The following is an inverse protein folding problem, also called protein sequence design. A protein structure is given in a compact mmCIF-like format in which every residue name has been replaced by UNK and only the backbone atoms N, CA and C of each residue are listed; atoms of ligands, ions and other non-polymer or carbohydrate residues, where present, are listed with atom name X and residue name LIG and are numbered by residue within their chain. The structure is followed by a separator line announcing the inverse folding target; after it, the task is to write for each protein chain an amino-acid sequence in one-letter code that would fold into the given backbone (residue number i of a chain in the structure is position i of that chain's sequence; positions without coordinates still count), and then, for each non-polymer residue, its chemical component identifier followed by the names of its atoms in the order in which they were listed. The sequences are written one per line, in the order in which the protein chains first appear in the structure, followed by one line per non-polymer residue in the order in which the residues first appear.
data_IF_842739173664
#
_entry.id   IF_842739173664
#
_cell.length_a   1.000
_cell.length_b   1.000
_cell.length_c   1.000
_cell.angle_alpha   90.00
_cell.angle_beta   90.00
_cell.angle_gamma   90.00
#
_symmetry.space_group_name_H-M   'P 1'
#
loop_
_entity.id
_entity.type
_entity.pdbx_description
1 polymer ?
#
# COMPACT_ATOMS: atom_id res chain seq x y z
N UNK A 1 12.01 -18.93 27.26
CA UNK A 1 11.58 -18.41 26.11
C UNK A 1 10.53 -17.09 26.85
N UNK A 2 10.25 -15.87 27.55
CA UNK A 2 9.82 -14.89 28.55
C UNK A 2 9.05 -14.45 26.93
N UNK A 3 7.23 -14.39 27.03
CA UNK A 3 6.52 -13.95 25.86
C UNK A 3 6.66 -12.40 26.40
N UNK A 4 6.37 -11.89 24.97
CA UNK A 4 6.35 -10.01 25.43
C UNK A 4 5.37 -9.63 25.81
N UNK A 5 5.40 -8.40 26.50
CA UNK A 5 4.17 -8.15 27.33
C UNK A 5 3.49 -7.39 25.91
N UNK A 6 2.02 -7.56 26.22
CA UNK A 6 1.24 -7.19 25.04
C UNK A 6 1.49 -5.39 25.22
N UNK A 7 1.83 -4.56 24.21
CA UNK A 7 2.16 -2.65 24.19
C UNK A 7 0.51 -2.17 24.28
N UNK A 8 0.63 -1.24 24.44
CA UNK A 8 -0.60 -0.35 24.65
C UNK A 8 -1.25 -0.53 23.63
N UNK A 9 -2.51 -1.03 24.00
CA UNK A 9 -3.68 -1.62 23.32
C UNK A 9 -4.40 -0.21 22.34
N UNK A 10 -3.97 -0.41 21.11
CA UNK A 10 -4.47 0.59 20.19
C UNK A 10 -5.90 0.53 19.91
N UNK A 11 -6.48 1.57 21.46
CA UNK A 11 -7.99 1.19 21.87
C UNK A 11 -9.07 2.46 20.88
N UNK A 12 -8.29 2.42 19.75
CA UNK A 12 -8.83 2.68 18.21
C UNK A 12 -8.81 2.25 17.10
N UNK A 13 -8.05 1.61 17.34
CA UNK A 13 -7.51 0.63 15.49
C UNK A 13 -7.91 -1.31 16.13
N UNK A 14 -9.13 -1.29 15.99
CA UNK A 14 -9.89 -2.36 15.89
C UNK A 14 -9.05 -2.95 14.51
N UNK A 15 -8.15 -4.05 14.88
CA UNK A 15 -7.50 -4.98 14.06
C UNK A 15 -8.69 -5.57 12.70
N UNK A 16 -9.15 -5.28 12.41
CA UNK A 16 -9.69 -5.96 11.27
C UNK A 16 -8.65 -5.68 10.44
N UNK A 17 -7.75 -6.93 9.97
CA UNK A 17 -7.19 -7.73 8.86
C UNK A 17 -8.61 -7.21 7.77
N UNK A 18 -8.68 -6.63 6.60
CA UNK A 18 -9.73 -6.32 5.88
C UNK A 18 -10.08 -8.01 5.34
N UNK A 19 -11.30 -8.27 5.42
CA UNK A 19 -11.76 -9.59 5.67
C UNK A 19 -12.58 -9.59 4.40
N UNK A 20 -12.57 -9.99 3.75
CA UNK A 20 -13.38 -10.08 1.79
C UNK A 20 -15.08 -10.37 2.95
N UNK A 21 -15.65 -9.01 2.53
CA UNK A 21 -17.14 -9.41 3.26
C UNK A 21 -17.48 -7.60 3.43
N UNK A 22 -16.98 -7.00 4.22
CA UNK A 22 -16.83 -5.18 4.27
C UNK A 22 -16.03 -4.54 3.48
N UNK A 23 -16.33 -3.78 2.45
CA UNK A 23 -16.02 -2.55 1.64
C UNK A 23 -14.92 -2.30 2.50
N UNK A 24 -13.38 -1.76 1.86
CA UNK A 24 -12.36 -1.38 1.83
C UNK A 24 -12.58 -0.04 1.07
N UNK A 25 -13.11 1.15 2.04
CA UNK A 25 -13.27 2.50 1.03
C UNK A 25 -12.36 3.20 1.05
N UNK A 26 -11.93 3.99 0.03
CA UNK A 26 -11.13 5.18 0.31
C UNK A 26 -11.87 6.14 0.61
N UNK A 27 -10.99 6.79 1.42
CA UNK A 27 -11.11 8.06 2.29
C UNK A 27 -11.66 9.06 1.11
N UNK A 28 -13.06 10.02 1.78
CA UNK A 28 -13.47 10.73 0.82
C UNK A 28 -12.80 11.16 -0.67
N UNK A 29 -11.97 12.27 -0.06
CA UNK A 29 -11.18 12.85 -0.66
C UNK A 29 -10.26 12.46 -1.79
N UNK A 30 -9.92 10.98 -1.75
CA UNK A 30 -9.12 10.34 -2.64
C UNK A 30 -10.07 8.99 -3.21
N UNK A 31 -11.12 9.74 -3.50
CA UNK A 31 -12.10 8.48 -4.01
C UNK A 31 -11.96 8.44 -5.46
N UNK A 32 -11.72 7.15 -6.33
CA UNK A 32 -11.23 7.13 -7.49
C UNK A 32 -12.81 8.15 -8.84
N UNK A 33 -11.87 9.03 -9.52
CA UNK A 33 -12.81 9.09 -10.42
C UNK A 33 -12.94 8.52 -11.66
N UNK A 34 -14.14 8.74 -12.36
CA UNK A 34 -14.25 7.59 -13.57
C UNK A 34 -13.43 6.99 -14.62
N UNK A 35 -12.27 7.87 -14.77
CA UNK A 35 -10.96 8.07 -15.62
C UNK A 35 -9.76 7.20 -14.75
N UNK A 36 -10.20 6.87 -13.45
CA UNK A 36 -9.16 6.03 -12.99
C UNK A 36 -9.37 4.59 -13.08
N UNK A 37 -7.99 4.21 -12.71
CA UNK A 37 -8.12 2.61 -13.32
C UNK A 37 -8.02 1.79 -11.79
N UNK A 38 -9.46 1.57 -10.69
CA UNK A 38 -8.93 0.85 -9.34
C UNK A 38 -8.76 -0.58 -9.28
N UNK A 39 -7.62 -0.66 -8.82
CA UNK A 39 -7.11 -1.85 -9.00
C UNK A 39 -7.18 -2.25 -7.22
N UNK A 40 -7.94 -3.45 -6.67
CA UNK A 40 -8.56 -3.96 -6.02
C UNK A 40 -7.31 -5.06 -5.79
N UNK A 41 -6.93 -5.43 -4.26
CA UNK A 41 -6.02 -6.58 -3.89
C UNK A 41 -6.76 -7.36 -3.27
N UNK A 42 -7.10 -8.71 -3.50
CA UNK A 42 -7.46 -9.71 -2.52
C UNK A 42 -6.70 -9.99 -1.34
N UNK A 43 -5.31 -9.96 -1.02
CA UNK A 43 -4.42 -10.30 -0.50
C UNK A 43 -3.27 -9.77 -0.63
N UNK A 44 -2.17 -9.64 0.28
CA UNK A 44 -0.91 -9.91 0.42
C UNK A 44 -1.08 -8.16 0.74
N UNK A 45 0.44 -7.53 0.97
CA UNK A 45 0.56 -5.61 0.70
C UNK A 45 0.82 -5.09 -0.02
N UNK A 46 1.51 -5.86 -1.12
CA UNK A 46 2.44 -5.16 -2.84
C UNK A 46 1.44 -5.13 -3.57
N UNK A 47 1.19 -3.80 -4.05
CA UNK A 47 0.13 -3.23 -5.12
C UNK A 47 0.68 -4.45 -6.54
N UNK A 48 1.62 -4.91 -6.66
CA UNK A 48 1.82 -5.99 -8.13
C UNK A 48 1.45 -7.00 -7.69
N UNK A 49 1.60 -7.45 -6.39
CA UNK A 49 1.40 -9.26 -6.48
C UNK A 49 -0.05 -9.71 -6.66
N UNK A 50 -0.59 -10.53 -7.25
CA UNK A 50 -1.27 -10.91 -7.15
C UNK A 50 -2.79 -10.06 -8.37
N UNK A 51 -2.18 -8.76 -8.80
CA UNK A 51 -3.12 -7.99 -9.56
C UNK A 51 -2.98 -8.16 -11.32
N UNK A 52 -3.74 -6.73 -11.83
CA UNK A 52 -3.15 -6.83 -13.05
C UNK A 52 -2.07 -5.68 -13.60
N UNK A 53 -1.84 -4.84 -11.91
CA UNK A 53 -1.39 -3.48 -11.89
C UNK A 53 0.22 -3.61 -12.92
N UNK A 54 0.86 -4.53 -12.83
CA UNK A 54 1.88 -4.62 -13.89
C UNK A 54 1.93 -4.97 -15.32
N UNK A 55 0.97 -5.91 -15.94
CA UNK A 55 0.23 -5.99 -17.22
C UNK A 55 -0.44 -4.54 -17.65
N UNK A 56 -1.12 -4.00 -16.68
CA UNK A 56 -1.80 -2.70 -17.09
C UNK A 56 -0.84 -1.74 -17.87
N UNK A 57 0.53 -1.51 -16.56
CA UNK A 57 1.49 -0.67 -17.08
C UNK A 57 1.79 -0.42 -18.40
N UNK A 58 2.06 -2.03 -18.84
CA UNK A 58 2.65 -2.59 -19.77
C UNK A 58 2.08 -1.74 -21.10
N UNK A 59 1.13 -2.41 -20.56
CA UNK A 59 -0.12 -2.26 -22.01
C UNK A 59 -0.33 -0.70 -22.24
N UNK A 60 -0.03 0.11 -21.35
CA UNK A 60 -0.13 1.16 -21.81
C UNK A 60 1.24 1.90 -22.01
N UNK A 61 1.81 1.12 -21.90
CA UNK A 61 3.58 2.00 -22.47
C UNK A 61 4.04 2.56 -21.43
N UNK A 62 3.57 2.69 -19.88
CA UNK A 62 3.98 3.81 -18.81
C UNK A 62 5.44 2.89 -18.51
N UNK A 63 6.48 4.27 -18.65
CA UNK A 63 7.49 3.65 -18.15
C UNK A 63 7.75 4.55 -16.76
N UNK A 64 7.08 5.32 -16.20
CA UNK A 64 7.33 6.15 -14.76
C UNK A 64 6.14 6.05 -13.81
N UNK A 65 6.13 5.82 -12.71
CA UNK A 65 5.12 5.43 -11.84
C UNK A 65 5.17 6.70 -10.73
N UNK A 66 4.87 7.25 -10.09
CA UNK A 66 4.52 7.94 -8.90
C UNK A 66 3.96 7.26 -8.18
N UNK A 67 4.76 6.54 -6.90
CA UNK A 67 4.03 6.05 -5.74
C UNK A 67 3.60 6.51 -5.04
N UNK A 68 2.43 6.33 -3.70
CA UNK A 68 1.84 7.60 -2.93
C UNK A 68 1.29 6.63 -2.01
N UNK A 69 0.83 6.73 -0.73
CA UNK A 69 -0.06 6.32 0.38
C UNK A 69 1.07 5.78 1.33
N UNK A 70 0.08 4.54 2.30
CA UNK A 70 0.47 4.24 3.32
C UNK A 70 0.39 2.59 3.43
N UNK A 71 1.10 1.80 4.05
CA UNK A 71 2.54 2.83 4.76
C UNK A 71 3.82 2.93 4.04
N UNK A 72 4.67 3.84 4.75
CA UNK A 72 5.77 4.10 3.75
C UNK A 72 6.81 2.75 3.96
N UNK A 73 6.71 2.07 5.39
CA UNK A 73 7.81 1.44 5.84
C UNK A 73 7.87 -0.38 4.80
N UNK A 74 6.05 -0.76 4.80
CA UNK A 74 5.99 -1.84 3.83
C UNK A 74 5.04 -1.68 2.53
N UNK A 75 3.58 -1.23 2.68
CA UNK A 75 3.12 -0.95 1.24
C UNK A 75 3.74 -0.43 0.26
N UNK A 76 4.42 0.90 -0.02
CA UNK A 76 4.93 1.57 -0.22
C UNK A 76 6.07 0.99 -0.86
N UNK A 77 6.99 0.67 0.27
CA UNK A 77 8.51 1.04 0.15
C UNK A 77 8.42 -1.00 -0.94
N UNK A 78 7.84 -1.58 -0.78
CA UNK A 78 7.58 -3.19 -1.21
C UNK A 78 6.65 -2.73 -2.51
N UNK A 79 5.74 -1.64 -3.03
CA UNK A 79 5.92 -1.93 -4.04
C UNK A 79 6.37 -0.61 -5.29
N UNK A 80 7.41 0.65 -4.80
CA UNK A 80 8.55 0.64 -5.37
C UNK A 80 9.94 -0.25 -5.55
N UNK A 81 10.12 -1.17 -4.79
CA UNK A 81 10.80 -2.55 -5.50
C UNK A 81 10.14 -3.24 -6.41
N UNK A 82 8.87 -3.45 -6.46
CA UNK A 82 8.14 -4.53 -7.30
C UNK A 82 7.57 -3.71 -8.86
N UNK A 83 7.93 -2.06 -8.56
CA UNK A 83 7.98 -1.14 -9.74
C UNK A 83 9.15 -1.62 -10.39
N UNK A 84 10.54 -1.79 -9.92
CA UNK A 84 11.62 -2.11 -10.84
C UNK A 84 11.70 -3.19 -11.74
N UNK A 85 11.04 -4.20 -11.78
CA UNK A 85 10.63 -5.29 -12.61
C UNK A 85 9.93 -4.98 -13.76
N UNK A 86 8.75 -4.44 -13.97
CA UNK A 86 8.73 -4.02 -15.25
C UNK A 86 9.97 -2.59 -15.61
N UNK A 87 10.47 -2.58 -15.09
CA UNK A 87 11.51 -1.36 -15.73
C UNK A 87 11.12 -0.15 -15.46
N UNK A 88 10.09 0.18 -14.90
CA UNK A 88 9.49 1.62 -14.40
C UNK A 88 10.56 2.38 -13.82
N UNK A 89 10.73 3.36 -13.83
CA UNK A 89 11.39 4.55 -13.03
C UNK A 89 10.33 4.90 -11.80
N UNK A 90 10.59 4.79 -10.50
CA UNK A 90 9.93 5.00 -9.62
C UNK A 90 10.18 6.45 -8.77
N UNK A 91 9.06 7.12 -9.01
CA UNK A 91 8.88 8.41 -8.10
C UNK A 91 8.39 8.73 -6.96
N UNK A 92 9.41 8.94 -5.86
CA UNK A 92 8.36 9.04 -4.27
C UNK A 92 8.45 10.62 -4.23
N UNK A 93 6.95 10.77 -4.24
CA UNK A 93 6.64 12.09 -3.62
C UNK A 93 6.98 11.98 -1.95
N UNK A 94 8.12 13.11 -1.53
CA UNK A 94 8.09 12.66 -0.35
C UNK A 94 7.14 13.30 0.95
N UNK A 95 5.79 14.27 0.49
CA UNK A 95 5.25 14.65 1.36
C UNK A 95 3.69 14.10 1.23
N UNK A 96 3.66 12.69 0.10
CA UNK A 96 2.77 11.43 0.07
C UNK A 96 2.65 10.38 0.81
N UNK A 97 3.65 10.07 1.87
CA UNK A 97 3.94 9.01 2.36
C UNK A 97 3.59 9.42 3.83
N UNK A 98 3.11 8.27 4.49
CA UNK A 98 3.06 8.06 6.38
C UNK A 98 3.24 6.68 6.78
N UNK A 99 3.87 6.60 7.28
CA UNK A 99 4.16 5.11 8.37
C UNK A 99 3.86 5.48 9.93
N UNK A 100 3.10 4.48 10.67
CA UNK A 100 3.54 4.71 12.02
C UNK A 100 4.93 3.94 12.50
N UNK A 101 5.34 5.08 13.54
CA UNK A 101 6.61 4.90 14.10
C UNK A 101 6.44 3.48 14.73
N UNK A 102 7.60 2.61 14.92
CA UNK A 102 7.43 1.84 15.74
C UNK A 102 8.18 2.77 17.29
N UNK A 103 7.11 2.29 18.22
CA UNK A 103 7.40 3.26 19.37
C UNK A 103 8.06 2.30 20.48
N UNK A 104 9.72 2.09 19.81
CA UNK A 104 10.29 1.32 21.57
C UNK A 104 11.27 0.28 20.61
N UNK A 105 11.88 0.65 19.45
CA UNK A 105 13.42 0.52 19.47
C UNK A 105 14.19 1.57 19.81
N UNK A 106 15.04 1.25 20.54
CA UNK A 106 16.51 2.54 20.81
C UNK A 106 17.47 2.29 19.41
#
# INVERSE_FOLDING_TARGET
MHPYPPGPSNQGATGHFHIRGAPAESVEKLRPQPQDFPVARSSGLIGFHGTALDAMLRRMTIETVVITGVSTNVAVAGCAMAATDPACQVVAAKDCFAADEIVGMP
#
